data_IF_054873534889
#
_entry.id   IF_054873534889
#
_cell.length_a   1.000
_cell.length_b   1.000
_cell.length_c   1.000
_cell.angle_alpha   90.00
_cell.angle_beta   90.00
_cell.angle_gamma   90.00
#
_symmetry.space_group_name_H-M   'P 1'
#
loop_
_entity.id
_entity.type
_entity.pdbx_description
1 polymer ?
#
# COMPACT_ATOMS: atom_id res chain seq x y z
N UNK A 1 -1.35 28.36 4.87
CA UNK A 1 -0.77 27.50 5.82
C UNK A 1 0.73 27.70 6.25
N UNK A 2 0.96 28.45 7.16
CA UNK A 2 2.24 28.17 8.02
C UNK A 2 2.90 26.79 7.65
N UNK A 3 4.22 26.84 7.50
CA UNK A 3 4.55 25.27 7.31
C UNK A 3 4.71 24.46 8.50
N UNK A 4 4.91 25.15 9.62
CA UNK A 4 4.90 24.66 11.17
C UNK A 4 3.35 24.17 12.00
N UNK A 5 2.41 25.02 11.12
CA UNK A 5 0.75 24.36 11.08
C UNK A 5 0.81 23.63 10.84
N UNK A 6 1.24 22.97 9.68
CA UNK A 6 0.84 21.40 9.00
C UNK A 6 1.62 20.61 9.64
N UNK A 7 2.97 21.03 9.91
CA UNK A 7 3.63 20.04 10.59
C UNK A 7 3.23 19.40 11.82
N UNK A 8 2.81 20.08 12.99
CA UNK A 8 2.13 20.03 14.22
C UNK A 8 0.76 19.17 14.28
N UNK A 9 -0.03 19.48 12.60
CA UNK A 9 -1.16 19.24 12.69
C UNK A 9 -0.66 17.73 11.93
N UNK A 10 -0.09 17.19 11.26
CA UNK A 10 0.45 15.58 10.54
C UNK A 10 1.01 15.04 11.63
N UNK A 11 2.08 15.36 12.76
CA UNK A 11 2.30 15.11 13.81
C UNK A 11 2.20 13.53 14.27
N UNK A 12 1.31 13.39 14.54
CA UNK A 12 0.26 12.31 15.65
C UNK A 12 -0.26 11.09 14.39
N UNK A 13 -0.52 11.42 13.46
CA UNK A 13 -0.77 10.22 12.70
C UNK A 13 0.85 10.08 11.71
N UNK A 14 1.86 10.88 11.34
CA UNK A 14 3.46 10.27 11.06
C UNK A 14 3.69 9.27 12.41
N UNK A 15 3.57 9.77 13.74
CA UNK A 15 3.82 8.90 14.72
C UNK A 15 3.13 7.53 14.78
N UNK A 16 2.03 7.69 14.74
CA UNK A 16 1.04 6.38 14.42
C UNK A 16 1.76 5.58 13.04
N UNK A 17 1.78 5.86 12.02
CA UNK A 17 1.92 5.41 11.07
C UNK A 17 3.61 5.10 10.92
N UNK A 18 4.10 5.55 11.62
CA UNK A 18 5.91 5.55 12.25
C UNK A 18 6.23 3.94 13.24
N UNK A 19 5.10 4.00 13.90
CA UNK A 19 4.70 2.82 14.90
C UNK A 19 3.75 1.66 14.28
N UNK A 20 3.09 1.51 13.63
CA UNK A 20 2.69 0.90 12.98
C UNK A 20 3.23 0.26 11.87
N UNK A 21 4.15 1.08 11.27
CA UNK A 21 5.56 0.50 10.34
C UNK A 21 6.16 -0.21 10.65
N UNK A 22 6.54 -0.19 12.13
CA UNK A 22 7.83 -1.22 12.71
C UNK A 22 6.85 -1.83 13.13
N UNK A 23 5.42 -2.49 13.65
CA UNK A 23 4.71 -3.53 14.46
C UNK A 23 4.81 -3.86 12.74
N UNK A 24 3.86 -3.86 11.73
CA UNK A 24 4.04 -4.51 10.89
C UNK A 24 5.03 -5.18 10.12
N UNK A 25 5.87 -4.44 9.70
CA UNK A 25 7.18 -5.29 9.42
C UNK A 25 8.06 -6.43 10.48
N UNK A 26 7.95 -6.16 11.62
CA UNK A 26 8.20 -7.23 12.13
C UNK A 26 7.65 -8.28 12.32
N UNK A 27 6.28 -8.31 12.68
CA UNK A 27 4.92 -9.25 12.39
C UNK A 27 4.97 -9.73 11.37
N UNK A 28 5.15 -9.09 10.01
CA UNK A 28 4.81 -9.95 8.60
C UNK A 28 6.59 -11.01 8.52
N UNK A 29 7.45 -10.06 9.41
CA UNK A 29 9.08 -11.08 9.24
C UNK A 29 8.98 -12.19 10.51
N UNK A 30 8.37 -12.27 11.02
CA UNK A 30 8.24 -13.41 12.27
C UNK A 30 7.03 -14.12 11.93
N UNK A 31 6.24 -13.99 11.38
CA UNK A 31 4.58 -14.76 11.16
C UNK A 31 5.05 -15.47 9.35
N UNK A 32 5.29 -14.80 8.73
CA UNK A 32 5.41 -15.09 7.23
C UNK A 32 7.11 -15.52 7.10
N UNK A 33 8.07 -15.58 7.93
CA UNK A 33 9.44 -15.65 7.26
C UNK A 33 10.30 -14.88 6.69
N UNK A 34 9.27 -13.47 6.10
CA UNK A 34 9.92 -12.40 5.10
C UNK A 34 10.89 -12.28 5.11
N UNK A 35 12.03 -12.25 4.76
CA UNK A 35 13.52 -11.36 5.31
C UNK A 35 13.12 -10.16 5.24
N UNK A 36 12.99 -9.39 4.39
CA UNK A 36 12.35 -7.85 4.40
C UNK A 36 11.61 -7.52 3.98
N UNK A 37 9.90 -7.67 4.87
CA UNK A 37 9.18 -7.25 4.58
C UNK A 37 8.22 -5.56 4.68
N UNK A 38 8.93 -5.22 3.70
CA UNK A 38 8.78 -3.54 3.82
C UNK A 38 7.53 -3.54 2.64
N UNK A 39 7.34 -4.10 2.05
CA UNK A 39 5.95 -4.26 1.57
C UNK A 39 4.57 -3.72 3.15
N UNK A 40 4.74 -4.68 4.29
CA UNK A 40 3.57 -4.17 5.29
C UNK A 40 4.03 -3.11 5.86
N UNK A 41 5.36 -2.77 5.76
CA UNK A 41 5.53 -1.17 6.66
C UNK A 41 4.73 -0.07 6.00
N UNK A 42 5.35 0.00 4.42
CA UNK A 42 4.34 0.96 3.64
C UNK A 42 2.79 0.54 3.64
N UNK A 43 2.04 -0.68 3.45
CA UNK A 43 0.88 -0.51 3.75
C UNK A 43 0.35 -0.13 4.57
N UNK A 44 1.16 -0.33 6.07
CA UNK A 44 0.78 0.23 7.66
C UNK A 44 0.70 2.06 7.45
N UNK A 45 1.91 2.62 6.68
CA UNK A 45 2.24 3.97 6.20
C UNK A 45 0.72 4.80 5.63
N UNK A 46 0.37 4.12 4.49
CA UNK A 46 -0.83 4.58 3.06
C UNK A 46 -1.73 4.43 4.48
N UNK A 47 -2.09 3.25 5.09
CA UNK A 47 -3.48 3.22 6.02
C UNK A 47 -3.58 4.53 6.52
N UNK A 48 -2.17 5.02 7.32
CA UNK A 48 -1.99 5.95 8.49
C UNK A 48 -2.02 7.19 7.69
N UNK A 49 -1.88 7.49 7.16
CA UNK A 49 -1.20 8.97 6.24
C UNK A 49 -1.89 10.21 6.73
N UNK A 50 -1.07 10.93 6.93
CA UNK A 50 -1.70 12.30 7.22
C UNK A 50 -2.88 12.93 5.83
N UNK A 51 -3.72 13.25 6.78
CA UNK A 51 -5.11 13.67 5.57
C UNK A 51 -6.07 12.48 5.33
N UNK A 52 -5.73 11.60 5.42
CA UNK A 52 -7.02 10.12 5.25
C UNK A 52 -8.26 10.25 6.16
N UNK A 53 -9.02 10.90 5.65
CA UNK A 53 -10.30 10.69 6.05
C UNK A 53 -11.18 9.32 6.62
N UNK A 54 -11.06 8.26 6.00
CA UNK A 54 -11.25 6.80 6.09
C UNK A 54 -10.27 6.25 5.64
N UNK A 55 -9.64 5.59 6.80
CA UNK A 55 -8.77 4.73 6.87
C UNK A 55 -8.88 3.51 6.58
N UNK A 56 -10.14 2.91 7.26
CA UNK A 56 -10.69 1.45 6.16
C UNK A 56 -10.89 1.61 4.74
N UNK A 57 -11.56 2.59 4.20
CA UNK A 57 -11.73 2.25 2.87
C UNK A 57 -10.53 2.95 2.14
N UNK A 58 -9.38 3.07 2.62
CA UNK A 58 -8.27 3.82 2.10
C UNK A 58 -7.44 2.69 2.09
N UNK A 59 -7.77 1.98 3.17
CA UNK A 59 -6.68 0.12 3.43
C UNK A 59 -7.51 -0.86 2.17
N UNK A 60 -8.29 -1.23 2.15
CA UNK A 60 -9.33 -1.52 1.18
C UNK A 60 -8.77 -1.37 -0.23
N UNK A 61 -8.77 0.27 -0.20
CA UNK A 61 -8.64 0.56 -1.22
C UNK A 61 -7.28 0.07 -2.02
N UNK A 62 -6.62 0.48 -1.27
CA UNK A 62 -4.97 0.19 -1.62
C UNK A 62 -4.85 -1.38 -1.30
N UNK A 63 -4.98 -2.14 -0.89
CA UNK A 63 -5.12 -3.81 -1.00
C UNK A 63 -5.85 -4.11 -2.16
N UNK A 64 -6.97 -3.62 -2.71
CA UNK A 64 -7.61 -3.53 -4.46
C UNK A 64 -6.32 -3.39 -5.49
N UNK A 65 -5.94 -2.25 -4.89
CA UNK A 65 -5.24 -1.53 -5.78
C UNK A 65 -4.12 -2.56 -6.55
N UNK A 66 -3.61 -3.21 -5.16
CA UNK A 66 -2.30 -3.96 -5.01
C UNK A 66 -2.28 -5.51 -5.52
N UNK A 67 -3.54 -5.92 -4.99
CA UNK A 67 -3.92 -7.02 -5.95
C UNK A 67 -4.23 -7.15 -7.51
N UNK A 68 -4.92 -6.08 -8.19
CA UNK A 68 -5.06 -6.06 -9.47
C UNK A 68 -3.46 -5.42 -10.05
N UNK A 69 -2.78 -4.80 -9.41
CA UNK A 69 -1.42 -4.67 -10.13
C UNK A 69 -0.19 -5.85 -10.15
N UNK A 70 -0.56 -6.91 -8.76
CA UNK A 70 -0.12 -7.89 -8.77
C UNK A 70 0.03 -8.82 -10.62
N UNK A 71 -1.95 -8.88 -10.60
CA UNK A 71 -2.45 -9.91 -11.33
C UNK A 71 -1.76 -9.51 -13.17
N UNK A 72 -1.78 -7.86 -12.79
CA UNK A 72 -1.68 -7.28 -14.48
C UNK A 72 -0.44 -7.43 -14.25
N UNK A 73 0.95 -7.34 -13.51
CA UNK A 73 2.44 -7.43 -13.53
C UNK A 73 3.12 -9.01 -13.75
N UNK A 74 2.29 -9.71 -13.27
CA UNK A 74 2.28 -11.31 -13.78
C UNK A 74 1.91 -11.61 -14.92
N UNK A 75 0.61 -11.08 -15.62
CA UNK A 75 0.56 -11.28 -17.32
C UNK A 75 1.14 -10.62 -18.17
N UNK A 76 1.71 -8.72 -17.74
CA UNK A 76 2.82 -8.46 -18.72
C UNK A 76 4.46 -9.07 -18.58
N UNK A 77 4.54 -10.19 -17.46
CA UNK A 77 5.72 -10.78 -17.90
C UNK A 77 5.60 -11.95 -19.20
N UNK A 78 4.55 -12.41 -20.30
CA UNK A 78 4.11 -12.62 -21.23
C UNK A 78 4.66 -11.78 -22.28
N UNK A 79 4.92 -10.57 -22.25
CA UNK A 79 5.64 -9.40 -23.15
C UNK A 79 7.23 -9.55 -22.71
N UNK A 80 7.38 -10.03 -24.36
CA UNK A 80 9.31 -10.33 -24.04
C UNK A 80 9.78 -9.43 -23.69
N UNK A 81 10.81 -9.78 -22.88
CA UNK A 81 11.82 -8.91 -22.05
C UNK A 81 12.54 -7.82 -23.38
N UNK A 82 12.52 -7.86 -24.41
CA UNK A 82 13.43 -7.09 -25.79
C UNK A 82 12.72 -5.97 -25.78
N UNK A 83 11.48 -6.10 -25.08
CA UNK A 83 10.15 -4.93 -25.58
C UNK A 83 10.03 -4.16 -23.78
N UNK A 84 11.26 -4.12 -23.27
CA UNK A 84 10.94 -3.69 -21.65
C UNK A 84 10.91 -2.67 -20.98
N UNK A 85 10.70 -1.50 -21.97
CA UNK A 85 9.82 -0.02 -21.73
C UNK A 85 8.26 -0.27 -22.33
N UNK A 86 8.15 -1.18 -23.53
CA UNK A 86 6.61 -1.24 -23.60
C UNK A 86 5.95 -1.61 -23.11
N UNK A 87 6.42 -2.70 -22.51
CA UNK A 87 5.97 -3.65 -21.40
C UNK A 87 5.49 -3.00 -19.82
N UNK A 88 6.80 -2.33 -19.42
CA UNK A 88 6.41 -1.11 -18.45
C UNK A 88 5.35 -0.23 -18.71
N UNK A 89 5.01 0.29 -19.51
CA UNK A 89 4.17 1.54 -19.79
C UNK A 89 3.09 0.93 -19.81
N UNK A 90 2.76 -0.14 -20.21
CA UNK A 90 1.69 -1.14 -20.72
C UNK A 90 0.48 -1.78 -19.58
N UNK A 91 1.71 -2.12 -18.38
CA UNK A 91 1.36 -2.93 -17.07
C UNK A 91 0.99 -2.02 -16.43
N UNK A 92 1.77 -0.42 -16.35
CA UNK A 92 1.28 1.07 -15.55
C UNK A 92 0.04 1.10 -15.74
N UNK A 93 -0.36 1.11 -17.27
CA UNK A 93 -1.31 1.87 -17.73
C UNK A 93 -2.55 1.17 -17.54
N UNK A 94 -2.54 -0.43 -17.97
CA UNK A 94 -3.61 -1.43 -17.64
C UNK A 94 -3.84 -1.30 -16.30
N UNK A 95 -3.14 -1.63 -15.61
CA UNK A 95 -3.46 -1.77 -13.90
C UNK A 95 -4.26 -0.78 -13.41
N UNK A 96 -3.64 0.61 -13.49
CA UNK A 96 -4.31 1.80 -13.17
C UNK A 96 -5.69 2.13 -14.00
N UNK A 97 -5.99 1.82 -15.07
CA UNK A 97 -7.35 1.92 -15.67
C UNK A 97 -8.06 0.60 -15.04
N UNK A 98 -7.92 -0.50 -14.96
CA UNK A 98 -8.55 -1.27 -14.30
C UNK A 98 -9.35 -1.11 -12.72
N UNK A 99 -7.84 -0.70 -12.15
CA UNK A 99 -8.02 0.10 -10.82
C UNK A 99 -9.22 1.20 -11.06
N UNK A 100 -8.73 2.31 -11.73
CA UNK A 100 -9.42 3.29 -11.86
C UNK A 100 -10.95 3.28 -12.27
N UNK A 101 -11.27 2.23 -12.93
CA UNK A 101 -12.82 1.46 -13.03
C UNK A 101 -13.53 0.97 -12.01
N UNK A 102 -12.39 -0.23 -11.19
CA UNK A 102 -13.56 -0.29 -10.25
C UNK A 102 -13.58 0.35 -8.63
N UNK A 103 -12.30 0.91 -8.67
CA UNK A 103 -11.99 1.28 -7.52
C UNK A 103 -11.38 3.12 -7.30
N UNK A 104 -12.45 3.87 -7.20
CA UNK A 104 -12.39 4.99 -7.48
C UNK A 104 -11.65 6.06 -6.46
N UNK A 105 -10.59 5.40 -5.89
CA UNK A 105 -9.73 6.10 -5.42
C UNK A 105 -8.50 6.45 -5.73
N UNK A 106 -7.13 7.55 -5.89
CA UNK A 106 -6.27 7.68 -6.03
C UNK A 106 -5.34 6.86 -5.61
N UNK A 107 -5.39 6.45 -4.33
CA UNK A 107 -4.48 4.75 -3.35
C UNK A 107 -4.40 3.54 -4.69
N UNK A 108 -5.94 3.43 -5.17
CA UNK A 108 -5.81 1.95 -5.69
C UNK A 108 -5.23 2.20 -6.92
N UNK A 109 -5.29 3.56 -7.69
CA UNK A 109 -5.10 3.57 -9.00
C UNK A 109 -3.14 3.48 -8.50
N UNK A 110 -2.77 4.01 -7.84
CA UNK A 110 -1.20 4.32 -7.72
C UNK A 110 -0.70 3.16 -6.83
N UNK A 111 -1.42 2.02 -6.59
CA UNK A 111 -1.12 0.94 -6.08
C UNK A 111 -0.93 -0.08 -7.05
N UNK A 112 -2.13 -0.09 -7.87
CA UNK A 112 -1.98 -1.28 -9.33
C UNK A 112 -1.42 -0.55 -9.81
N UNK A 113 -0.62 0.31 -10.32
CA UNK A 113 0.72 0.54 -11.25
C UNK A 113 1.63 0.37 -10.24
N UNK A 114 2.19 0.95 -9.48
CA UNK A 114 3.17 0.56 -8.28
C UNK A 114 3.49 -1.02 -8.17
N UNK A 115 2.23 -1.44 -8.30
CA UNK A 115 2.25 -3.16 -7.81
C UNK A 115 2.50 -3.97 -9.18
N UNK A 116 2.24 -3.73 -10.28
CA UNK A 116 2.66 -4.40 -11.57
C UNK A 116 3.93 -4.18 -11.74
N UNK A 117 4.62 -2.47 -11.73
CA UNK A 117 6.04 -2.43 -12.03
C UNK A 117 7.08 -3.10 -10.81
N UNK A 118 6.64 -3.58 -10.06
CA UNK A 118 7.38 -4.49 -8.89
C UNK A 118 7.54 -5.63 -9.05
N UNK A 119 6.15 -6.14 -9.84
CA UNK A 119 6.37 -8.04 -10.10
C UNK A 119 7.42 -7.94 -11.35
N UNK A 120 7.10 -6.57 -12.08
CA UNK A 120 8.18 -6.49 -13.51
C UNK A 120 9.39 -6.48 -12.81
N UNK A 121 9.84 -6.13 -11.98
CA UNK A 121 11.09 -5.93 -11.32
C UNK A 121 11.80 -6.89 -10.81
N UNK A 122 10.84 -6.91 -9.44
CA UNK A 122 11.65 -8.24 -8.62
C UNK A 122 11.23 -9.83 -9.20
N UNK A 123 10.08 -10.30 -9.67
CA UNK A 123 9.64 -11.19 -9.95
C UNK A 123 8.48 -11.22 -9.28
N UNK A 124 7.51 -12.32 -9.78
CA UNK A 124 6.23 -12.78 -8.98
C UNK A 124 6.45 -13.65 -7.74
N UNK A 125 7.47 -14.27 -7.54
CA UNK A 125 8.20 -15.17 -6.19
C UNK A 125 7.96 -13.97 -5.30
N UNK A 126 8.69 -12.60 -5.51
CA UNK A 126 9.02 -11.67 -4.26
C UNK A 126 7.79 -10.56 -4.17
N UNK A 127 7.45 -10.22 -5.58
CA UNK A 127 6.32 -9.11 -5.77
C UNK A 127 4.94 -10.01 -6.32
N UNK A 128 4.87 -10.96 -6.18
CA UNK A 128 3.50 -11.41 -6.59
C UNK A 128 2.82 -11.81 -4.78
N UNK A 129 2.57 -13.04 -4.83
CA UNK A 129 1.51 -13.47 -3.74
C UNK A 129 2.34 -13.17 -2.30
N UNK A 130 3.46 -13.49 -1.91
CA UNK A 130 4.08 -12.92 -0.80
C UNK A 130 3.64 -10.85 -0.35
N UNK A 131 3.74 -10.40 -1.37
CA UNK A 131 3.51 -8.92 -1.31
C UNK A 131 1.93 -8.84 -0.89
N UNK A 132 1.40 -9.65 -1.32
CA UNK A 132 -0.36 -9.62 -1.33
C UNK A 132 -0.42 -9.97 0.53
N UNK A 133 0.17 -11.05 0.82
CA UNK A 133 0.29 -11.36 2.32
C UNK A 133 0.66 -9.99 2.88
N UNK A 134 2.16 -9.53 3.21
CA UNK A 134 2.28 -8.71 3.23
C UNK A 134 1.86 -7.24 3.74
N UNK A 135 1.01 -7.04 2.65
CA UNK A 135 -0.04 -5.53 2.71
C UNK A 135 -0.96 -5.67 3.44
N UNK A 136 -1.28 -6.93 3.29
CA UNK A 136 -2.52 -7.25 4.15
C UNK A 136 -2.49 -7.08 5.93
N UNK A 137 -1.00 -7.87 6.06
CA UNK A 137 -0.73 -7.74 7.48
C UNK A 137 -0.68 -5.83 7.44
N UNK A 138 0.05 -5.10 7.38
CA UNK A 138 0.31 -3.97 7.49
C UNK A 138 -0.96 -3.02 7.47
N UNK A 139 -1.97 -3.41 6.58
CA UNK A 139 -3.08 -2.88 6.91
C UNK A 139 -4.11 -3.32 7.92
N UNK A 140 -3.93 -4.33 7.80
CA UNK A 140 -4.39 -4.80 9.51
C UNK A 140 -3.71 -4.01 10.82
N UNK A 141 -2.67 -4.18 10.60
CA UNK A 141 -2.07 -3.30 11.97
C UNK A 141 -2.37 -1.44 11.99
N UNK A 142 -2.50 -1.51 10.54
CA UNK A 142 -2.46 0.44 10.47
C UNK A 142 -4.22 0.66 10.74
N UNK A 143 -5.53 -0.29 10.51
CA UNK A 143 -6.61 0.07 10.96
C UNK A 143 -6.70 -0.23 12.88
N UNK A 144 -6.20 -1.29 12.86
CA UNK A 144 -5.83 -1.42 14.50
C UNK A 144 -5.50 -0.28 15.14
N UNK A 145 -4.50 0.08 14.56
CA UNK A 145 -3.97 1.82 15.28
C UNK A 145 -4.71 2.66 14.87
N UNK A 146 -4.99 2.93 13.54
CA UNK A 146 -6.15 3.89 13.30
C UNK A 146 -7.49 4.12 14.46
N UNK A 147 -8.22 2.98 14.73
CA UNK A 147 -9.22 2.88 15.39
C UNK A 147 -8.72 2.98 17.16
N UNK A 148 -7.44 2.66 17.73
CA UNK A 148 -6.74 2.91 18.83
C UNK A 148 -6.70 4.65 19.06
N UNK A 149 -6.16 5.10 18.02
CA UNK A 149 -5.53 6.45 18.11
C UNK A 149 -6.34 7.47 17.41
N UNK A 150 -7.44 7.30 16.73
CA UNK A 150 -7.93 8.43 16.40
C UNK A 150 -9.73 8.30 16.38
N UNK A 151 -10.00 6.62 16.53
CA UNK A 151 -11.65 6.86 17.35
C UNK A 151 -11.64 7.35 18.26
N UNK A 152 -10.57 6.74 19.68
CA UNK A 152 -10.61 7.62 20.55
C UNK A 152 -10.75 9.01 21.25
N UNK A 153 -10.34 10.15 19.58
CA UNK A 153 -10.04 11.02 19.90
C UNK A 153 -11.18 12.38 19.84
N UNK A 154 -12.05 11.41 18.96
CA UNK A 154 -13.55 11.75 18.21
C UNK A 154 -14.35 12.07 19.93
N UNK A 155 -14.22 10.90 20.72
CA UNK A 155 -15.18 11.05 22.35
C UNK A 155 -15.12 11.81 23.23
N UNK A 156 -14.01 12.65 23.13
CA UNK A 156 -13.53 13.20 24.26
C UNK A 156 -13.13 14.89 24.09
N UNK A 157 -14.28 15.30 23.06
CA UNK A 157 -14.49 16.85 21.97
C UNK A 157 -15.96 16.89 22.35
#
# INVERSE_FOLDING_TARGET
MKPLEAMKAAFGHCLASAVAAALAYWLARELLGHPQPVFAAIAAIICLAPGVADHVKQGLSMMAGVAIGVAVGELALMIPDALWDVRLALAAFVAMMIASSFVATPVAAIQAGASALLVLLLGPKEAGFARLLDVSIGAAIGLILAFLFFTVRRRGA
#
